data_IF_817216519109
#
_entry.id   IF_817216519109
#
_cell.length_a   1.000
_cell.length_b   1.000
_cell.length_c   1.000
_cell.angle_alpha   90.00
_cell.angle_beta   90.00
_cell.angle_gamma   90.00
#
_symmetry.space_group_name_H-M   'P 1'
#
loop_
_entity.id
_entity.type
_entity.pdbx_description
1 polymer ?
#
# COMPACT_ATOMS: atom_id res chain seq x y z
N UNK A 1 21.39 -11.72 0.44
CA UNK A 1 20.65 -10.74 -0.26
C UNK A 1 19.38 -10.29 -0.32
N UNK A 2 19.14 -10.72 1.33
CA UNK A 2 17.96 -9.99 1.99
C UNK A 2 18.23 -8.58 2.91
N UNK A 3 19.71 -8.65 2.83
CA UNK A 3 19.82 -7.33 3.82
C UNK A 3 20.00 -6.16 2.80
N UNK A 4 20.08 -5.94 1.34
CA UNK A 4 20.09 -5.63 0.45
C UNK A 4 18.38 -4.97 -0.20
N UNK A 5 17.59 -5.97 -0.10
CA UNK A 5 16.23 -5.31 -0.48
C UNK A 5 15.72 -4.12 0.58
N UNK A 6 16.00 -4.69 1.84
CA UNK A 6 15.69 -3.88 2.91
C UNK A 6 16.25 -2.47 3.16
N UNK A 7 17.29 -2.33 2.77
CA UNK A 7 18.11 -0.79 2.78
C UNK A 7 17.51 -0.02 2.24
N UNK A 8 16.86 -0.60 0.87
CA UNK A 8 15.98 0.08 -0.43
C UNK A 8 14.33 0.30 0.23
N UNK A 9 14.16 -0.18 1.25
CA UNK A 9 12.60 -0.12 1.08
C UNK A 9 11.97 1.05 2.39
N UNK A 10 11.34 2.01 1.15
CA UNK A 10 10.69 3.07 1.92
C UNK A 10 9.28 3.50 1.57
N UNK A 11 9.11 4.61 1.89
CA UNK A 11 7.80 4.85 2.24
C UNK A 11 7.15 4.86 0.90
N UNK A 12 8.14 5.77 -0.36
CA UNK A 12 7.97 6.16 -1.53
C UNK A 12 8.41 4.75 -2.78
N UNK A 13 8.58 4.03 -2.15
CA UNK A 13 8.99 2.75 -2.87
C UNK A 13 7.44 1.80 -2.42
N UNK A 14 6.87 1.50 -1.11
CA UNK A 14 5.67 0.89 -1.00
C UNK A 14 4.54 1.75 -1.62
N UNK A 15 4.63 2.94 -1.46
CA UNK A 15 2.99 3.92 -2.76
C UNK A 15 3.64 3.63 -3.75
N UNK A 16 4.81 3.17 -4.51
CA UNK A 16 4.50 3.10 -5.90
C UNK A 16 4.01 1.88 -6.41
N UNK A 17 4.37 0.60 -5.20
CA UNK A 17 4.26 -0.79 -5.23
C UNK A 17 2.62 -0.92 -5.59
N UNK A 18 2.03 0.03 -4.04
CA UNK A 18 1.03 -0.34 -4.28
C UNK A 18 -0.23 0.36 -5.48
N UNK A 19 0.47 1.65 -5.93
CA UNK A 19 -0.69 2.03 -7.28
C UNK A 19 0.28 1.43 -8.48
N UNK A 20 1.24 0.23 -8.83
CA UNK A 20 1.37 -0.24 -9.43
C UNK A 20 0.93 -1.60 -9.30
N UNK A 21 0.09 -2.07 -8.64
CA UNK A 21 -0.38 -3.74 -8.20
C UNK A 21 -1.66 -2.81 -8.45
N UNK A 22 -2.55 -1.78 -7.81
CA UNK A 22 -3.87 -1.43 -7.84
C UNK A 22 -4.22 -1.45 -9.84
N UNK A 23 -3.18 -0.39 -10.25
CA UNK A 23 -3.31 -0.57 -11.35
C UNK A 23 -3.63 -2.21 -12.46
N UNK A 24 -2.34 -2.91 -12.05
CA UNK A 24 -2.49 -4.04 -12.64
C UNK A 24 -3.57 -5.28 -12.56
N UNK A 25 -4.46 -4.81 -11.44
CA UNK A 25 -5.66 -5.45 -10.77
C UNK A 25 -6.69 -5.24 -11.74
N UNK A 26 -7.04 -3.51 -11.94
CA UNK A 26 -7.70 -2.85 -12.89
C UNK A 26 -7.51 -3.30 -14.49
N UNK A 27 -6.44 -2.60 -14.64
CA UNK A 27 -6.21 -3.84 -15.95
C UNK A 27 -6.49 -5.31 -16.48
N UNK A 28 -6.22 -5.91 -15.45
CA UNK A 28 -6.84 -7.39 -16.01
C UNK A 28 -8.68 -8.09 -15.42
N UNK A 29 -9.17 -6.60 -14.79
CA UNK A 29 -10.52 -6.72 -14.71
C UNK A 29 -11.38 -6.12 -15.67
N UNK A 30 -10.61 -5.05 -16.08
CA UNK A 30 -10.92 -4.64 -17.59
C UNK A 30 -11.03 -5.78 -18.87
N UNK A 31 -9.64 -6.25 -18.53
CA UNK A 31 -9.16 -7.35 -20.00
C UNK A 31 -9.74 -8.66 -20.13
N UNK A 32 -10.75 -8.66 -18.74
CA UNK A 32 -11.30 -9.84 -18.06
C UNK A 32 -12.32 -11.24 -19.07
N UNK A 33 -12.54 -10.01 -20.13
CA UNK A 33 -13.55 -10.46 -21.45
C UNK A 33 -12.26 -11.50 -21.91
N UNK A 34 -11.39 -11.09 -22.81
CA UNK A 34 -10.61 -11.96 -23.02
C UNK A 34 -9.23 -12.22 -23.08
N UNK A 35 -9.23 -12.27 -21.45
CA UNK A 35 -8.22 -12.36 -21.29
C UNK A 35 -8.26 -12.96 -19.18
N UNK A 36 -9.43 -13.59 -19.39
CA UNK A 36 -10.33 -13.87 -18.12
C UNK A 36 -9.23 -15.11 -17.36
N UNK A 37 -9.06 -16.10 -18.47
CA UNK A 37 -7.61 -17.41 -17.84
C UNK A 37 -6.50 -16.36 -17.15
N UNK A 38 -5.99 -15.44 -17.23
CA UNK A 38 -5.00 -14.69 -16.67
C UNK A 38 -5.47 -14.13 -15.03
N UNK A 39 -6.72 -14.14 -14.68
CA UNK A 39 -7.05 -13.40 -13.43
C UNK A 39 -6.62 -14.56 -12.24
N UNK A 40 -7.09 -15.58 -12.27
CA UNK A 40 -6.38 -16.02 -10.88
C UNK A 40 -4.47 -15.83 -11.01
N UNK A 41 -3.90 -16.44 -12.05
CA UNK A 41 -2.30 -16.18 -11.96
C UNK A 41 -2.13 -15.08 -11.36
N UNK A 42 -2.71 -14.03 -11.91
CA UNK A 42 -2.23 -12.78 -11.54
C UNK A 42 -2.66 -12.26 -10.46
N UNK A 43 -3.90 -12.75 -9.70
CA UNK A 43 -4.07 -12.93 -8.64
C UNK A 43 -3.04 -13.69 -7.24
N UNK A 44 -3.24 -14.86 -8.17
CA UNK A 44 -1.79 -15.22 -6.91
C UNK A 44 -0.80 -14.91 -6.84
N UNK A 45 0.18 -14.46 -7.84
CA UNK A 45 1.40 -13.60 -8.11
C UNK A 45 1.00 -12.15 -6.72
N UNK A 46 0.23 -11.67 -7.22
CA UNK A 46 -0.31 -10.35 -6.50
C UNK A 46 -0.20 -10.79 -4.69
N UNK A 47 -1.01 -12.01 -4.89
CA UNK A 47 -1.21 -12.15 -3.13
C UNK A 47 0.41 -12.63 -2.52
N UNK A 48 1.15 -13.12 -3.29
CA UNK A 48 2.88 -13.21 -2.72
C UNK A 48 3.34 -11.74 -2.90
N UNK A 49 2.84 -11.12 -3.70
CA UNK A 49 3.58 -10.11 -3.69
C UNK A 49 3.22 -9.07 -2.69
N UNK A 50 2.01 -9.04 -2.35
CA UNK A 50 1.04 -8.31 -1.10
C UNK A 50 1.43 -8.92 0.01
N UNK A 51 1.87 -9.47 0.43
CA UNK A 51 2.22 -10.58 1.69
C UNK A 51 3.75 -10.16 1.85
N UNK A 52 4.84 -10.04 0.15
CA UNK A 52 6.18 -9.35 0.93
C UNK A 52 6.10 -8.26 1.12
N UNK A 53 4.99 -7.33 0.87
CA UNK A 53 5.06 -5.87 1.02
C UNK A 53 4.59 -5.63 2.51
N UNK A 54 3.78 -6.72 2.92
CA UNK A 54 3.41 -6.43 4.44
C UNK A 54 4.47 -6.48 5.06
N UNK A 55 5.29 -7.86 4.78
CA UNK A 55 6.56 -8.13 5.95
C UNK A 55 7.15 -7.05 5.48
N UNK A 56 7.59 -6.22 4.45
CA UNK A 56 8.63 -5.31 4.23
C UNK A 56 8.10 -4.23 4.89
N UNK A 57 6.45 -3.58 4.80
CA UNK A 57 6.03 -2.78 5.32
C UNK A 57 6.05 -2.55 7.35
N UNK A 58 5.84 -3.74 7.79
CA UNK A 58 5.78 -4.17 9.14
C UNK A 58 7.00 -4.09 9.90
N UNK A 59 8.28 -4.60 9.05
CA UNK A 59 9.45 -3.57 9.19
C UNK A 59 9.94 -2.53 9.24
N UNK A 60 9.53 -2.00 8.37
CA UNK A 60 9.61 -0.32 8.16
C UNK A 60 8.71 0.57 9.13
N UNK A 61 7.82 0.01 9.47
CA UNK A 61 6.91 0.76 10.35
C UNK A 61 7.54 0.64 11.76
N UNK A 62 8.65 -0.42 12.03
CA UNK A 62 8.68 -0.24 13.50
C UNK A 62 10.03 0.55 13.65
N UNK A 63 10.58 1.23 12.40
CA UNK A 63 11.70 2.29 11.86
C UNK A 63 10.78 3.77 12.14
N UNK A 64 9.84 4.09 11.05
CA UNK A 64 9.05 5.07 10.94
C UNK A 64 7.32 4.56 11.18
N UNK A 65 6.98 4.51 11.83
CA UNK A 65 5.47 4.78 12.21
C UNK A 65 4.79 5.21 11.26
N UNK A 66 3.70 4.51 10.38
CA UNK A 66 2.76 4.94 9.79
C UNK A 66 1.41 5.68 10.84
N UNK A 67 0.75 6.28 9.81
CA UNK A 67 -0.42 6.80 10.59
C UNK A 67 -1.50 5.83 10.88
N UNK A 68 -1.92 5.81 12.53
CA UNK A 68 -2.98 4.70 12.41
C UNK A 68 -4.30 4.61 11.12
N UNK A 69 -4.60 3.05 11.54
CA UNK A 69 -5.95 3.53 10.88
C UNK A 69 -6.94 3.44 11.54
N UNK A 70 -7.84 3.76 10.44
CA UNK A 70 -9.43 4.59 11.32
C UNK A 70 -10.34 3.63 10.96
N UNK A 71 -11.75 4.20 11.29
CA UNK A 71 -13.15 3.17 11.29
C UNK A 71 -13.42 3.22 9.92
N UNK A 72 -13.32 4.10 9.20
CA UNK A 72 -13.47 3.79 7.80
C UNK A 72 -12.32 2.52 7.02
N UNK A 73 -11.53 2.55 7.30
CA UNK A 73 -10.39 1.71 6.80
C UNK A 73 -10.78 0.30 7.26
N UNK A 74 -11.11 0.41 8.87
CA UNK A 74 -11.77 -0.92 8.95
C UNK A 74 -13.53 -1.45 8.36
N UNK A 75 -14.12 -0.39 8.01
CA UNK A 75 -15.48 -0.46 7.26
C UNK A 75 -14.69 -0.79 5.77
N UNK A 76 -13.58 -0.17 5.00
CA UNK A 76 -13.29 -1.03 4.15
C UNK A 76 -13.05 -2.41 3.78
N UNK A 77 -12.10 -2.86 4.62
CA UNK A 77 -11.51 -4.19 4.73
C UNK A 77 -12.94 -5.08 4.91
N UNK A 78 -13.96 -4.38 6.33
CA UNK A 78 -15.35 -5.42 5.93
C UNK A 78 -16.10 -5.26 4.58
N UNK A 79 -15.87 -4.37 4.14
CA UNK A 79 -16.76 -3.99 2.63
C UNK A 79 -15.64 -5.14 1.78
N UNK A 80 -14.26 -5.38 1.38
CA UNK A 80 -13.79 -6.54 1.09
C UNK A 80 -13.87 -7.58 1.51
N UNK A 81 -14.35 -8.02 2.49
CA UNK A 81 -14.41 -9.70 2.64
C UNK A 81 -16.27 -9.75 2.46
N UNK A 82 -16.96 -8.61 2.47
CA UNK A 82 -18.62 -8.99 2.16
C UNK A 82 -18.70 -8.93 0.71
N UNK A 83 -17.86 -8.28 -0.05
CA UNK A 83 -17.48 -8.45 -1.49
C UNK A 83 -16.74 -9.67 -2.08
N UNK A 84 -16.08 -10.13 -1.19
CA UNK A 84 -15.94 -11.80 -1.77
C UNK A 84 -16.41 -12.82 -1.48
N UNK A 85 -17.22 -12.88 -0.21
CA UNK A 85 -18.35 -13.50 -0.16
C UNK A 85 -19.24 -13.56 -1.28
N UNK A 86 -20.01 -12.79 -1.85
CA UNK A 86 -20.71 -11.94 -2.93
C UNK A 86 -20.90 -12.62 -3.86
N UNK A 87 -19.29 -12.24 -4.72
CA UNK A 87 -18.67 -13.02 -5.52
C UNK A 87 -18.97 -14.62 -5.99
N UNK A 88 -18.00 -15.09 -4.55
CA UNK A 88 -18.26 -16.38 -4.44
C UNK A 88 -19.12 -17.09 -4.11
N UNK A 89 -20.73 -16.53 -3.82
CA UNK A 89 -21.52 -16.87 -3.22
C UNK A 89 -22.54 -16.73 -5.03
N UNK A 90 -22.24 -15.72 -5.76
CA UNK A 90 -23.19 -15.85 -7.32
C UNK A 90 -22.42 -16.72 -8.13
N UNK A 91 -20.66 -16.96 -7.66
CA UNK A 91 -20.25 -18.03 -8.91
C UNK A 91 -20.84 -19.34 -8.59
N UNK A 92 -20.67 -19.77 -6.94
CA UNK A 92 -21.50 -20.79 -6.78
C UNK A 92 -22.78 -21.29 -7.08
N UNK A 93 -23.99 -19.97 -7.17
CA UNK A 93 -25.10 -20.52 -6.92
C UNK A 93 -25.57 -20.30 -8.35
N UNK A 94 -25.20 -19.69 -9.46
CA UNK A 94 -25.01 -19.26 -10.71
C UNK A 94 -24.60 -19.79 -11.70
N UNK A 95 -23.77 -20.76 -11.51
CA UNK A 95 -23.03 -21.78 -12.36
C UNK A 95 -21.99 -21.03 -13.52
N UNK A 96 -22.28 -19.59 -13.06
CA UNK A 96 -21.39 -18.28 -14.57
C UNK A 96 -20.24 -18.13 -13.78
N UNK A 97 -19.02 -17.90 -15.07
CA UNK A 97 -18.27 -17.57 -14.67
C UNK A 97 -18.21 -16.21 -13.45
N UNK A 98 -17.08 -15.85 -13.28
CA UNK A 98 -16.71 -14.82 -12.57
C UNK A 98 -16.51 -13.40 -13.58
N UNK A 99 -17.31 -12.40 -12.98
CA UNK A 99 -17.61 -11.60 -14.25
C UNK A 99 -16.53 -9.92 -13.27
N UNK A 100 -17.25 -9.40 -13.84
CA UNK A 100 -16.18 -7.55 -13.46
C UNK A 100 -17.22 -6.93 -12.58
N UNK A 101 -18.48 -7.05 -12.77
CA UNK A 101 -20.27 -6.66 -11.88
C UNK A 101 -19.51 -7.50 -10.87
N UNK A 102 -19.77 -9.06 -10.78
CA UNK A 102 -19.15 -9.38 -9.49
C UNK A 102 -18.63 -9.18 -8.74
N UNK A 103 -17.39 -8.74 -9.04
CA UNK A 103 -15.92 -8.54 -8.22
C UNK A 103 -16.02 -6.80 -7.80
N UNK A 104 -17.05 -6.37 -8.32
CA UNK A 104 -17.02 -4.65 -8.18
C UNK A 104 -17.17 -4.48 -7.07
N UNK A 105 -18.58 -5.15 -5.92
CA UNK A 105 -18.27 -4.68 -4.81
C UNK A 105 -17.55 -5.40 -3.79
N UNK A 106 -16.11 -6.06 -3.68
CA UNK A 106 -14.82 -6.16 -3.54
C UNK A 106 -13.75 -5.02 -3.80
N UNK A 107 -13.47 -5.12 -4.85
CA UNK A 107 -12.22 -3.98 -5.68
C UNK A 107 -13.14 -2.69 -5.31
N UNK A 108 -13.87 -1.76 -5.52
CA UNK A 108 -14.56 -0.40 -5.05
C UNK A 108 -13.40 -0.60 -3.56
N UNK A 109 -13.80 -0.76 -2.55
CA UNK A 109 -13.64 -0.78 -0.92
C UNK A 109 -12.23 -1.07 -0.84
N UNK A 110 -11.68 -1.83 -1.62
CA UNK A 110 -9.94 -2.32 -2.00
C UNK A 110 -9.38 -1.53 -3.03
N UNK A 111 -9.78 -0.43 -3.71
CA UNK A 111 -9.13 0.52 -4.11
C UNK A 111 -8.74 1.46 -3.37
N UNK A 112 -10.05 1.41 -2.96
CA UNK A 112 -9.98 3.26 -1.93
C UNK A 112 -9.29 2.67 -0.91
N UNK A 113 -9.00 1.47 0.08
CA UNK A 113 -8.26 1.41 0.96
C UNK A 113 -7.05 1.54 0.56
N UNK A 114 -5.92 0.67 -0.57
CA UNK A 114 -4.94 1.37 -0.99
C UNK A 114 -4.70 2.67 -1.56
N UNK A 115 -5.54 3.55 -2.06
CA UNK A 115 -5.75 4.51 -2.17
C UNK A 115 -4.73 5.51 -1.05
N UNK A 116 -5.85 5.41 0.13
CA UNK A 116 -5.60 5.91 1.48
C UNK A 116 -4.18 5.47 2.21
N UNK A 117 -3.94 4.09 2.01
CA UNK A 117 -2.42 3.53 2.44
C UNK A 117 -1.45 4.44 1.65
N UNK A 118 -1.41 4.67 0.32
CA UNK A 118 -0.65 5.36 -0.66
C UNK A 118 -0.73 6.53 0.08
N UNK A 119 -1.59 7.34 0.33
CA UNK A 119 -1.92 8.60 0.94
C UNK A 119 -0.13 8.39 2.10
N UNK A 120 -0.96 7.93 3.13
CA UNK A 120 -0.19 8.00 4.38
C UNK A 120 1.39 7.40 4.41
N UNK A 121 1.73 6.61 3.02
CA UNK A 121 2.94 6.19 3.01
C UNK A 121 3.57 7.51 2.31
N UNK A 122 3.03 8.28 1.16
CA UNK A 122 3.62 9.41 0.87
C UNK A 122 4.09 10.39 2.21
N UNK A 123 3.00 11.27 3.47
CA UNK A 123 2.98 11.81 4.06
C UNK A 123 4.20 11.14 5.18
N UNK A 124 4.40 9.76 5.56
CA UNK A 124 5.20 9.41 6.02
C UNK A 124 6.64 9.26 5.67
N UNK A 125 6.81 9.55 4.33
CA UNK A 125 8.27 9.71 3.61
C UNK A 125 8.26 11.16 3.77
N UNK A 126 7.32 11.70 3.50
CA UNK A 126 7.81 13.21 3.54
C UNK A 126 8.29 13.69 4.90
N UNK A 127 7.77 12.95 6.01
CA UNK A 127 8.28 12.93 7.28
C UNK A 127 9.75 12.82 7.23
N UNK A 128 9.94 10.97 6.83
CA UNK A 128 11.15 10.90 7.13
C UNK A 128 12.22 11.88 6.19
N UNK A 129 11.68 12.12 5.05
CA UNK A 129 12.74 13.19 4.36
C UNK A 129 13.02 14.86 5.06
N UNK A 130 12.00 15.07 6.00
CA UNK A 130 12.38 16.14 6.85
C UNK A 130 12.77 15.71 8.42
N UNK A 131 13.13 14.71 8.95
CA UNK A 131 13.30 14.89 9.80
C UNK A 131 15.19 15.52 10.19
N UNK A 132 15.70 14.68 9.24
CA UNK A 132 17.59 15.30 8.87
C UNK A 132 17.63 16.83 8.77
N UNK A 133 16.79 17.30 7.79
CA UNK A 133 16.98 19.18 7.95
C UNK A 133 16.34 19.83 9.52
N UNK A 134 15.25 19.33 9.58
CA UNK A 134 14.76 19.74 11.34
C UNK A 134 16.51 19.50 12.30
N UNK A 135 16.92 18.42 12.28
CA UNK A 135 17.89 17.85 13.46
C UNK A 135 18.99 18.99 12.71
N UNK A 136 19.12 19.16 12.00
CA UNK A 136 20.59 20.03 10.90
C UNK A 136 20.37 21.72 11.37
N UNK A 137 19.19 21.79 11.49
CA UNK A 137 18.93 22.67 12.17
C UNK A 137 18.92 23.17 13.85
N UNK A 138 18.50 22.17 14.59
CA UNK A 138 18.37 22.36 16.11
C UNK A 138 19.89 22.47 16.23
N UNK A 139 20.60 21.42 15.61
CA UNK A 139 22.09 21.33 16.10
C UNK A 139 23.00 23.01 15.41
N UNK A 140 22.46 23.62 14.63
CA UNK A 140 22.73 24.65 13.99
C UNK A 140 22.70 26.04 15.12
N UNK A 141 21.34 25.91 16.11
CA UNK A 141 20.86 26.49 16.70
C UNK A 141 21.47 26.02 18.21
N UNK A 142 21.69 25.14 18.70
CA UNK A 142 22.77 25.05 19.66
C UNK A 142 24.37 24.97 19.86
N UNK A 143 24.73 25.40 19.01
CA UNK A 143 25.81 25.84 18.52
C UNK A 143 26.00 27.36 18.71
N UNK A 144 25.10 27.70 18.01
CA UNK A 144 24.88 29.54 18.34
C UNK A 144 24.19 29.77 19.80
N UNK A 145 24.06 28.78 20.16
CA UNK A 145 23.32 29.33 21.98
C UNK A 145 25.38 28.87 22.45
N UNK A 146 25.84 28.17 22.44
CA UNK A 146 27.43 27.96 22.56
C UNK A 146 28.36 28.62 22.54
N UNK A 147 28.64 29.99 21.80
CA UNK A 147 28.97 30.96 20.91
C UNK A 147 29.96 30.47 19.83
N UNK A 148 29.76 29.44 18.92
CA UNK A 148 30.45 28.18 18.26
C UNK A 148 29.80 28.76 17.00
N UNK A 149 31.05 29.33 16.08
CA UNK A 149 30.78 29.97 14.30
C UNK A 149 29.92 29.23 13.58
N UNK A 150 29.09 29.29 12.67
CA UNK A 150 27.94 28.68 12.00
C UNK A 150 29.00 27.93 11.19
N UNK A 151 28.63 26.77 11.06
CA UNK A 151 29.36 26.05 9.82
C UNK A 151 28.50 26.26 8.32
N UNK A 152 28.59 27.31 8.09
CA UNK A 152 28.40 27.62 6.40
C UNK A 152 29.55 27.56 5.41
#
# INVERSE_FOLDING_TARGET
MVGTVESHWTWRLSARCRIASLLSLWGTVLLMGPLGWLFAPVAAIRTVLSLAQSVLNVRLGRRLPLERQDRLDWLMVAGVFAGAYFAAGVSHFSGAGISPFTVLPMLVPFSILQMRMVARSRHAALVADMRPATLVRLEDYRRLERGEPSAA
#
